data_IF_826683317881
#
_entry.id   IF_826683317881
#
_cell.length_a   1.000
_cell.length_b   1.000
_cell.length_c   1.000
_cell.angle_alpha   90.00
_cell.angle_beta   90.00
_cell.angle_gamma   90.00
#
_symmetry.space_group_name_H-M   'P 1'
#
loop_
_entity.id
_entity.type
_entity.pdbx_description
1 polymer ?
#
# COMPACT_ATOMS: atom_id res chain seq x y z
N UNK A 1 15.44 -20.04 -12.24
CA UNK A 1 14.73 -18.36 -12.21
C UNK A 1 13.68 -18.36 -12.82
N UNK A 2 12.98 -17.78 -12.16
CA UNK A 2 11.66 -17.31 -12.15
C UNK A 2 11.54 -15.07 -12.99
N UNK A 3 11.40 -15.48 -13.91
CA UNK A 3 11.66 -14.07 -14.73
C UNK A 3 11.38 -12.78 -13.55
N UNK A 4 12.05 -12.25 -13.36
CA UNK A 4 12.12 -10.28 -12.83
C UNK A 4 11.05 -9.96 -13.62
N UNK A 5 9.93 -9.82 -13.27
CA UNK A 5 8.61 -9.18 -13.98
C UNK A 5 8.31 -8.17 -12.75
N UNK A 6 7.58 -6.85 -13.29
CA UNK A 6 6.94 -5.38 -12.97
C UNK A 6 5.52 -5.64 -12.85
N UNK A 7 5.08 -5.68 -12.09
CA UNK A 7 3.33 -6.26 -12.34
C UNK A 7 2.71 -4.95 -11.66
N UNK A 8 2.01 -4.43 -12.27
CA UNK A 8 0.93 -3.62 -12.08
C UNK A 8 -0.77 -3.85 -11.81
N UNK A 9 -0.87 -3.46 -10.60
CA UNK A 9 -2.28 -3.93 -10.63
C UNK A 9 -3.13 -2.95 -10.11
N UNK A 10 -4.44 -2.49 -10.55
CA UNK A 10 -4.87 -1.12 -9.92
C UNK A 10 -6.63 -1.53 -9.26
N UNK A 11 -7.04 -1.30 -8.14
CA UNK A 11 -7.96 -2.17 -7.54
C UNK A 11 -8.99 -0.47 -7.07
N UNK A 12 -10.04 -1.09 -7.50
CA UNK A 12 -11.05 -0.22 -6.58
C UNK A 12 -11.85 -0.78 -5.56
N UNK A 13 -11.57 0.38 -4.83
CA UNK A 13 -12.20 -0.20 -2.79
C UNK A 13 -12.96 0.57 -2.63
N UNK A 14 -14.44 -0.31 -2.80
CA UNK A 14 -15.72 0.89 -2.52
C UNK A 14 -15.95 1.53 -1.16
N UNK A 15 -16.40 2.19 -0.80
CA UNK A 15 -16.63 2.44 0.61
C UNK A 15 -16.95 1.46 2.01
N UNK A 16 -16.10 1.86 2.63
CA UNK A 16 -16.56 0.87 3.83
C UNK A 16 -18.03 1.36 4.82
N UNK A 17 -17.93 2.71 4.45
CA UNK A 17 -19.11 3.27 5.74
C UNK A 17 -19.88 4.16 4.17
N UNK A 18 -20.98 4.70 4.27
CA UNK A 18 -21.62 5.56 2.87
C UNK A 18 -20.92 6.90 3.41
N UNK A 19 -20.45 7.29 4.44
CA UNK A 19 -19.81 8.97 4.95
C UNK A 19 -18.79 8.59 4.16
N UNK A 20 -17.80 7.56 3.91
CA UNK A 20 -16.14 8.00 3.37
C UNK A 20 -16.12 7.63 1.70
N UNK A 21 -15.54 8.16 1.29
CA UNK A 21 -15.42 8.49 -0.09
C UNK A 21 -14.84 7.06 -0.78
N UNK A 22 -14.87 6.06 -2.41
CA UNK A 22 -14.20 5.27 -2.34
C UNK A 22 -12.86 5.48 -2.75
N UNK A 23 -11.61 4.16 -2.43
CA UNK A 23 -10.01 4.36 -2.58
C UNK A 23 -9.89 3.59 -3.89
N UNK A 24 -9.47 4.11 -4.60
CA UNK A 24 -8.28 3.57 -5.68
C UNK A 24 -6.65 3.21 -5.05
N UNK A 25 -6.68 2.08 -5.05
CA UNK A 25 -5.41 1.29 -4.89
C UNK A 25 -4.55 0.68 -5.65
N UNK A 26 -3.31 1.54 -6.19
CA UNK A 26 -2.49 0.70 -7.34
C UNK A 26 -1.30 -0.11 -6.29
N UNK A 27 -0.96 -1.14 -6.60
CA UNK A 27 0.26 -1.84 -6.62
C UNK A 27 1.09 -1.99 -7.60
N UNK A 28 2.08 -1.61 -7.54
CA UNK A 28 3.68 -2.34 -8.37
C UNK A 28 4.15 -3.12 -7.31
N UNK A 29 4.28 -4.43 -7.81
CA UNK A 29 4.94 -5.59 -7.44
C UNK A 29 6.29 -5.41 -7.76
N UNK A 30 7.27 -5.11 -7.46
CA UNK A 30 8.82 -5.28 -7.74
C UNK A 30 9.43 -6.97 -7.22
N UNK A 31 10.75 -7.29 -7.36
CA UNK A 31 10.93 -8.05 -6.97
C UNK A 31 10.79 -8.64 -5.38
N UNK A 32 11.43 -7.94 -4.56
CA UNK A 32 11.52 -8.18 -3.18
C UNK A 32 10.82 -6.72 -1.84
N UNK A 33 10.08 -6.33 -3.21
CA UNK A 33 9.23 -4.82 -2.86
C UNK A 33 8.05 -4.49 -3.33
N UNK A 34 7.00 -3.65 -2.96
CA UNK A 34 6.32 -3.45 -3.40
C UNK A 34 6.35 -1.71 -3.46
N UNK A 35 6.02 -1.02 -4.48
CA UNK A 35 5.25 0.35 -4.55
C UNK A 35 4.15 0.47 -4.57
N UNK A 36 3.53 1.43 -3.72
CA UNK A 36 2.00 1.32 -3.78
C UNK A 36 1.27 2.53 -3.30
N UNK A 37 0.44 3.11 -4.16
CA UNK A 37 -0.21 4.73 -3.90
C UNK A 37 -1.24 3.96 -4.09
N UNK A 38 -1.92 5.01 -2.72
CA UNK A 38 -3.37 5.07 -2.49
C UNK A 38 -4.13 6.26 -2.26
N UNK A 39 -5.55 6.52 -2.72
CA UNK A 39 -6.44 7.43 -3.07
C UNK A 39 -7.68 7.80 -2.86
N UNK A 40 -8.33 8.75 -2.41
CA UNK A 40 -9.85 9.02 -2.43
C UNK A 40 -10.15 9.41 -4.37
N UNK A 41 -10.98 8.23 -4.63
CA UNK A 41 -11.68 8.45 -6.02
C UNK A 41 -12.73 8.97 -6.03
N UNK A 42 -13.46 9.55 -6.83
CA UNK A 42 -14.67 9.55 -7.49
C UNK A 42 -15.15 8.84 -9.23
N UNK A 43 -13.80 7.98 -9.45
CA UNK A 43 -14.09 7.04 -10.48
C UNK A 43 -14.76 6.23 -10.25
N UNK A 44 -15.21 4.95 -11.44
CA UNK A 44 -16.13 4.41 -11.41
C UNK A 44 -15.44 3.03 -11.27
N UNK A 45 -15.73 1.60 -10.88
CA UNK A 45 -14.75 1.01 -10.95
C UNK A 45 -14.11 0.25 -12.46
N UNK A 46 -14.66 0.54 -13.51
CA UNK A 46 -14.39 0.42 -14.54
C UNK A 46 -13.97 1.05 -15.19
N UNK A 47 -13.48 2.04 -14.49
CA UNK A 47 -12.33 3.27 -15.20
C UNK A 47 -11.28 3.27 -14.69
N UNK A 48 -11.36 2.23 -13.33
CA UNK A 48 -10.09 2.76 -12.06
C UNK A 48 -8.77 2.64 -12.61
N UNK A 49 -8.41 2.32 -13.81
CA UNK A 49 -7.15 2.15 -13.70
C UNK A 49 -6.63 3.51 -14.60
N UNK A 50 -7.17 4.67 -14.26
CA UNK A 50 -7.62 6.35 -14.54
C UNK A 50 -7.36 7.07 -13.48
N UNK A 51 -7.75 6.04 -12.26
CA UNK A 51 -7.41 7.05 -11.09
C UNK A 51 -6.29 7.12 -10.12
N UNK A 52 -4.77 6.80 -10.98
CA UNK A 52 -3.49 7.05 -10.29
C UNK A 52 -3.18 7.84 -11.36
N UNK A 53 -3.75 8.41 -12.39
CA UNK A 53 -3.67 9.77 -13.33
C UNK A 53 -3.81 10.70 -12.92
N UNK A 54 -5.28 10.69 -12.07
CA UNK A 54 -5.89 12.10 -11.35
C UNK A 54 -5.29 12.07 -10.11
N UNK A 55 -4.83 11.53 -9.51
CA UNK A 55 -3.95 11.61 -8.14
C UNK A 55 -2.93 11.84 -7.92
N UNK A 56 -2.37 12.35 -7.07
CA UNK A 56 -1.23 13.08 -6.74
C UNK A 56 0.31 11.77 -5.97
N UNK A 57 1.20 11.80 -6.91
CA UNK A 57 1.73 10.38 -6.31
C UNK A 57 2.98 10.70 -4.52
N UNK A 58 2.62 12.60 -4.61
CA UNK A 58 3.70 13.02 -3.31
C UNK A 58 3.01 13.72 -2.60
N UNK A 59 2.02 13.01 -1.75
CA UNK A 59 1.63 14.26 -0.58
C UNK A 59 2.00 13.86 0.43
N UNK A 60 2.04 12.42 0.89
CA UNK A 60 2.64 11.90 1.88
C UNK A 60 2.85 10.62 1.24
N UNK A 61 4.40 10.64 1.62
CA UNK A 61 5.73 9.74 0.68
C UNK A 61 6.26 9.03 1.98
N UNK A 62 6.21 7.65 2.29
CA UNK A 62 7.18 7.07 2.85
C UNK A 62 8.19 5.90 2.26
N UNK A 63 9.08 5.20 2.71
CA UNK A 63 10.01 4.00 2.57
C UNK A 63 10.16 3.12 4.07
N UNK A 64 9.31 2.21 3.96
CA UNK A 64 9.81 1.30 5.57
C UNK A 64 10.56 0.03 4.59
N UNK A 65 11.39 -0.84 5.23
CA UNK A 65 12.27 -1.77 4.96
C UNK A 65 12.60 -2.48 6.22
N UNK A 66 12.03 -4.13 6.16
CA UNK A 66 12.85 -5.10 7.36
C UNK A 66 13.97 -4.65 7.54
N UNK A 67 14.23 -5.43 8.64
CA UNK A 67 16.09 -5.33 8.96
C UNK A 67 16.57 -6.31 8.67
N UNK A 68 17.41 -6.32 7.96
CA UNK A 68 18.14 -7.72 7.51
C UNK A 68 18.74 -8.62 8.43
N UNK A 69 18.49 -9.34 7.86
CA UNK A 69 18.67 -11.09 9.46
C UNK A 69 20.42 -10.51 8.43
N UNK A 70 20.96 -10.69 10.32
CA UNK A 70 22.38 -10.60 10.17
C UNK A 70 23.22 -9.30 11.00
N UNK A 71 22.20 -8.06 11.48
CA UNK A 71 22.42 -7.38 12.50
C UNK A 71 21.61 -7.99 13.87
N UNK A 72 22.68 -7.84 15.04
CA UNK A 72 21.93 -7.66 16.29
C UNK A 72 21.08 -7.00 16.45
N UNK A 73 19.70 -6.80 16.15
CA UNK A 73 19.15 -5.00 16.36
C UNK A 73 17.77 -6.37 16.90
N UNK A 74 17.82 -6.04 18.54
CA UNK A 74 16.99 -6.44 19.63
C UNK A 74 15.79 -5.51 19.36
N UNK A 75 15.34 -4.80 18.19
CA UNK A 75 14.31 -3.71 18.21
C UNK A 75 13.16 -4.02 17.08
N UNK A 76 12.21 -4.13 17.87
CA UNK A 76 11.22 -3.96 17.44
C UNK A 76 10.25 -3.34 16.39
N UNK A 77 11.64 -2.05 16.07
CA UNK A 77 10.90 -0.99 15.30
C UNK A 77 11.59 -1.28 13.60
N UNK A 78 10.87 -1.03 12.96
CA UNK A 78 11.01 -1.28 11.18
C UNK A 78 12.12 0.42 11.01
N UNK A 79 12.79 0.00 10.20
CA UNK A 79 13.54 1.07 10.04
C UNK A 79 12.71 2.22 8.93
N UNK A 80 12.51 3.25 8.24
CA UNK A 80 11.77 4.33 7.82
C UNK A 80 12.33 4.97 7.64
N UNK A 81 11.85 6.07 6.74
CA UNK A 81 12.14 7.04 6.43
C UNK A 81 10.83 7.63 5.35
N UNK A 82 10.72 9.22 6.08
CA UNK A 82 9.59 10.04 4.59
C UNK A 82 10.55 10.19 3.53
N UNK A 83 9.92 9.66 2.35
CA UNK A 83 10.35 10.47 1.28
C UNK A 83 10.07 12.30 0.58
N UNK A 84 8.84 11.82 0.89
CA UNK A 84 7.57 13.72 0.74
C UNK A 84 7.01 13.55 1.77
N UNK A 85 7.02 14.84 2.42
CA UNK A 85 6.12 15.00 3.78
C UNK A 85 5.70 16.32 3.26
N UNK A 86 4.43 16.64 3.28
CA UNK A 86 3.70 17.82 3.62
C UNK A 86 3.36 18.10 4.87
N UNK A 87 3.62 19.19 5.09
CA UNK A 87 3.75 19.66 6.31
C UNK A 87 2.06 19.26 7.45
N UNK A 88 0.92 18.78 6.47
CA UNK A 88 -0.28 18.25 7.03
C UNK A 88 -0.54 16.81 7.10
N UNK A 89 -0.02 15.82 6.70
CA UNK A 89 0.21 14.06 6.56
C UNK A 89 1.44 13.66 7.17
N UNK A 90 1.24 13.05 8.00
CA UNK A 90 2.65 12.06 8.47
C UNK A 90 1.90 10.47 8.53
N UNK A 91 0.84 10.07 7.60
CA UNK A 91 -0.09 8.81 7.89
C UNK A 91 1.36 7.78 7.11
N UNK A 92 1.93 8.20 5.92
CA UNK A 92 2.55 6.87 5.33
C UNK A 92 3.74 6.50 6.17
N UNK A 93 4.53 6.84 6.82
CA UNK A 93 5.35 6.72 7.27
C UNK A 93 5.16 5.30 8.60
N UNK A 94 4.23 5.73 9.64
CA UNK A 94 4.09 4.47 10.51
C UNK A 94 3.33 3.77 9.97
N UNK A 95 2.62 3.50 8.91
CA UNK A 95 2.01 2.69 8.04
C UNK A 95 2.96 1.86 7.15
N UNK A 96 3.63 2.78 6.39
CA UNK A 96 4.82 2.05 5.88
C UNK A 96 5.68 0.59 6.67
N UNK A 97 5.89 1.18 7.92
CA UNK A 97 6.48 0.34 8.78
C UNK A 97 6.09 -0.81 9.38
N UNK A 98 4.19 -0.70 9.49
CA UNK A 98 3.24 -1.52 9.86
C UNK A 98 3.52 -2.96 8.45
N UNK A 99 3.45 -2.24 7.62
CA UNK A 99 3.58 -3.06 6.22
C UNK A 99 4.37 -3.77 5.76
N UNK A 100 5.65 -3.47 6.17
CA UNK A 100 7.03 -3.59 5.94
C UNK A 100 7.23 -4.49 7.21
N UNK A 101 6.88 -4.54 8.04
CA UNK A 101 7.05 -5.67 9.60
C UNK A 101 6.25 -6.54 9.28
N UNK A 102 4.96 -6.64 8.78
CA UNK A 102 4.04 -7.56 8.47
C UNK A 102 4.34 -8.86 7.39
N UNK A 103 4.86 -8.15 5.74
CA UNK A 103 5.09 -8.64 4.50
C UNK A 103 6.82 -9.00 4.64
N UNK A 104 7.77 -8.36 6.01
CA UNK A 104 8.66 -8.44 5.57
C UNK A 104 9.33 -8.22 3.96
N UNK A 105 9.01 -7.20 3.48
CA UNK A 105 9.09 -6.73 2.61
C UNK A 105 9.61 -5.44 2.32
N UNK A 106 10.56 -4.64 1.37
CA UNK A 106 10.25 -3.11 1.46
C UNK A 106 9.47 -2.58 0.58
N UNK A 107 8.54 -1.64 1.89
CA UNK A 107 7.30 -0.97 0.94
C UNK A 107 7.45 0.38 0.76
N UNK A 108 7.63 0.99 -0.58
CA UNK A 108 6.98 2.12 -0.45
C UNK A 108 5.60 2.97 -0.62
N UNK A 109 5.60 3.71 0.08
CA UNK A 109 3.72 3.75 0.25
C UNK A 109 3.61 5.55 0.16
N UNK A 110 2.57 5.64 -0.70
CA UNK A 110 2.51 7.05 -0.95
C UNK A 110 0.75 7.22 -0.70
N UNK A 111 0.26 8.11 0.28
CA UNK A 111 -1.26 8.27 0.66
C UNK A 111 -1.64 9.56 0.15
N UNK A 112 -2.78 9.49 -0.89
CA UNK A 112 -2.93 10.85 -1.04
C UNK A 112 -4.72 10.92 -0.83
N UNK A 113 -4.86 10.85 0.86
CA UNK A 113 -5.62 11.41 0.83
C UNK A 113 -6.17 13.30 1.13
N UNK A 114 -7.21 13.56 0.97
CA UNK A 114 -7.17 15.45 0.83
C UNK A 114 -7.25 15.64 2.70
N UNK A 115 -6.49 16.57 2.84
CA UNK A 115 -6.32 17.21 4.19
C UNK A 115 -8.07 17.16 4.66
N UNK A 116 -8.73 17.99 3.55
CA UNK A 116 -9.96 18.63 4.35
C UNK A 116 -10.91 16.64 4.79
N UNK A 117 -10.76 15.83 4.26
CA UNK A 117 -11.52 14.51 4.98
C UNK A 117 -10.33 14.01 6.04
N UNK A 118 -9.21 14.57 6.29
CA UNK A 118 -8.32 13.99 7.74
C UNK A 118 -8.67 15.12 8.98
N UNK A 119 -9.32 16.36 8.22
CA UNK A 119 -9.70 17.12 9.57
C UNK A 119 -11.28 16.39 9.86
N UNK A 120 -11.49 15.86 9.34
CA UNK A 120 -13.09 15.37 9.98
C UNK A 120 -12.98 13.98 10.41
N UNK A 121 -14.15 14.49 11.77
CA UNK A 121 -14.15 13.36 12.86
C UNK A 121 -13.75 12.07 12.55
N UNK A 122 -14.02 11.74 11.07
CA UNK A 122 -13.94 9.88 10.46
C UNK A 122 -12.55 9.86 10.30
N UNK A 123 -11.27 11.04 9.93
CA UNK A 123 -10.28 10.56 9.76
C UNK A 123 -9.56 9.69 10.09
N UNK A 124 -9.87 8.94 11.43
CA UNK A 124 -9.42 7.62 11.79
C UNK A 124 -10.10 6.45 10.47
N UNK A 125 -11.59 6.86 11.03
CA UNK A 125 -12.09 5.31 10.20
C UNK A 125 -11.57 5.46 8.35
N UNK A 126 -10.97 6.37 7.82
CA UNK A 126 -10.74 6.28 6.14
C UNK A 126 -9.49 5.70 6.51
N UNK A 127 -8.56 6.46 7.50
CA UNK A 127 -7.08 5.58 7.61
C UNK A 127 -7.32 3.91 7.62
N UNK A 128 -7.82 4.43 8.69
CA UNK A 128 -8.27 2.33 8.92
C UNK A 128 -8.43 1.64 7.80
N UNK A 129 -9.79 2.24 6.82
CA UNK A 129 -9.85 1.55 5.49
C UNK A 129 -8.73 1.63 4.70
N UNK A 130 -8.19 2.45 4.35
CA UNK A 130 -6.83 2.64 3.98
C UNK A 130 -5.87 1.34 4.18
N UNK A 131 -5.32 1.34 5.44
CA UNK A 131 -4.62 0.42 5.77
C UNK A 131 -5.07 -1.07 5.87
N UNK A 132 -6.80 -1.57 5.89
CA UNK A 132 -7.60 -2.58 5.41
C UNK A 132 -7.03 -2.99 4.08
N UNK A 133 -7.84 -1.93 3.02
CA UNK A 133 -7.49 -2.43 2.04
C UNK A 133 -5.83 -2.48 1.04
N UNK A 134 -4.92 -1.94 1.29
CA UNK A 134 -3.70 -2.18 1.28
C UNK A 134 -3.32 -4.02 1.98
N UNK A 135 -3.53 -3.95 3.06
CA UNK A 135 -3.02 -4.94 3.53
C UNK A 135 -3.96 -6.02 3.23
N UNK A 136 -5.54 -6.15 2.60
CA UNK A 136 -6.35 -7.00 1.41
C UNK A 136 -5.64 -7.40 0.21
N UNK A 137 -5.38 -6.04 -0.68
CA UNK A 137 -4.79 -6.80 -1.61
C UNK A 137 -3.23 -7.24 -1.61
N UNK A 138 -2.80 -6.89 -1.06
CA UNK A 138 -1.20 -7.89 -0.95
C UNK A 138 -1.40 -8.71 -0.35
N UNK A 139 -2.05 -9.29 0.60
CA UNK A 139 -2.62 -10.67 0.74
C UNK A 139 -2.58 -11.78 -0.61
N UNK A 140 -3.72 -11.18 -1.05
CA UNK A 140 -4.30 -12.08 -2.26
C UNK A 140 -3.01 -11.77 -3.44
N UNK A 141 -2.19 -10.75 -3.56
CA UNK A 141 -1.17 -11.02 -4.41
C UNK A 141 -0.07 -11.96 -3.51
N UNK A 142 -0.18 -11.85 -2.59
CA UNK A 142 0.85 -13.04 -2.07
C UNK A 142 0.12 -14.83 -2.23
N UNK A 143 -0.94 -14.94 -1.80
CA UNK A 143 -1.44 -16.08 -2.07
C UNK A 143 -1.88 -16.48 -3.20
N UNK A 144 -2.13 -15.67 -4.53
CA UNK A 144 -1.80 -16.28 -5.93
C UNK A 144 -0.76 -16.52 -6.17
N UNK A 145 0.78 -16.02 -5.41
CA UNK A 145 1.87 -16.63 -5.77
C UNK A 145 2.31 -18.19 -5.60
N UNK A 146 1.40 -18.68 -4.37
CA UNK A 146 1.51 -20.00 -3.95
C UNK A 146 0.89 -21.50 -4.88
N UNK A 147 0.38 -20.90 -6.34
CA UNK A 147 -0.36 -22.10 -7.35
C UNK A 147 0.23 -23.03 -7.85
N UNK A 148 1.85 -22.94 -8.53
CA UNK A 148 2.72 -23.65 -9.60
C UNK A 148 3.43 -24.49 -8.96
N UNK A 149 3.09 -25.24 -7.98
CA UNK A 149 4.07 -26.24 -7.41
C UNK A 149 3.65 -27.60 -6.73
N UNK A 150 3.06 -28.37 -7.65
CA UNK A 150 1.97 -29.56 -7.63
C UNK A 150 1.87 -30.41 -9.07
N UNK A 151 2.47 -30.30 -10.11
CA UNK A 151 1.55 -31.50 -11.14
C UNK A 151 2.78 -32.43 -11.77
N UNK A 152 4.09 -33.30 -11.19
CA UNK A 152 4.12 -33.92 -12.21
C UNK A 152 4.44 -35.08 -11.65
N UNK A 153 3.39 -36.10 -11.63
CA UNK A 153 3.50 -37.38 -11.66
C UNK A 153 3.33 -37.96 -13.26
N UNK A 154 4.57 -38.67 -13.30
CA UNK A 154 4.12 -39.39 -14.19
C UNK A 154 5.56 -40.22 -14.14
#
# INVERSE_FOLDING_TARGET
MSPQRIVVKTIHLPPSDPSLPALALQVTQLVDSYLVWIGATGVSSDDIDQAPQQGNLSRDWACAMPPRLGGSYSSDAVPATSLYRSSSSEVALPMAQRLAKRFRKQIFLSVDVPPAILSMSQSHKLLFAVEKGIVGALKDIEGDGRGDGSASTS
#
